data_IF_390000044780
#
_entry.id   IF_390000044780
#
_cell.length_a   1.000
_cell.length_b   1.000
_cell.length_c   1.000
_cell.angle_alpha   90.00
_cell.angle_beta   90.00
_cell.angle_gamma   90.00
#
_symmetry.space_group_name_H-M   'P 1'
#
loop_
_entity.id
_entity.type
_entity.pdbx_description
1 polymer ?
#
# COMPACT_ATOMS: atom_id res chain seq x y z
N UNK A 1 -6.54 5.38 -32.22
CA UNK A 1 -7.47 4.74 -32.46
C UNK A 1 -8.87 5.35 -33.52
N UNK A 2 -9.23 4.20 -34.08
CA UNK A 2 -10.23 4.05 -34.88
C UNK A 2 -11.61 4.15 -34.77
N UNK A 3 -12.53 5.02 -35.49
CA UNK A 3 -14.41 4.75 -35.24
C UNK A 3 -14.33 4.06 -36.66
N UNK A 4 -14.90 2.66 -36.00
CA UNK A 4 -15.49 1.93 -37.08
C UNK A 4 -17.03 2.17 -37.39
N UNK A 5 -17.59 2.53 -35.94
CA UNK A 5 -19.48 2.73 -35.92
C UNK A 5 -19.88 2.76 -34.73
N UNK A 6 -21.55 2.02 -35.05
CA UNK A 6 -21.82 1.71 -33.31
C UNK A 6 -22.44 0.36 -33.62
N UNK A 7 -22.61 0.06 -32.73
CA UNK A 7 -22.53 -1.48 -31.87
C UNK A 7 -23.72 -1.87 -30.80
N UNK A 8 -25.10 -2.16 -31.29
CA UNK A 8 -25.98 -2.23 -30.76
C UNK A 8 -25.97 -1.05 -29.38
N UNK A 9 -25.60 0.36 -29.74
CA UNK A 9 -25.83 1.44 -29.14
C UNK A 9 -24.81 1.71 -28.62
N UNK A 10 -23.21 0.86 -28.96
CA UNK A 10 -22.27 1.73 -28.07
C UNK A 10 -21.20 1.89 -29.58
N UNK A 11 -20.66 2.83 -29.16
CA UNK A 11 -19.59 3.47 -30.45
C UNK A 11 -18.69 2.54 -30.46
N UNK A 12 -18.21 2.02 -31.79
CA UNK A 12 -17.19 0.99 -31.81
C UNK A 12 -15.94 1.34 -32.35
N UNK A 13 -14.95 1.10 -31.34
CA UNK A 13 -13.66 1.85 -31.73
C UNK A 13 -12.78 1.08 -32.21
N UNK A 14 -11.71 0.82 -32.72
CA UNK A 14 -10.82 0.18 -33.11
C UNK A 14 -8.97 0.40 -32.85
N UNK A 15 -8.48 -0.21 -32.04
CA UNK A 15 -7.13 0.01 -31.14
C UNK A 15 -5.95 -1.61 -31.78
N UNK A 16 -4.88 -1.08 -31.81
CA UNK A 16 -3.87 -2.49 -31.58
C UNK A 16 -3.20 -2.15 -30.14
N UNK A 17 -3.58 -3.23 -29.64
CA UNK A 17 -2.60 -3.13 -27.98
C UNK A 17 -1.24 -3.78 -28.44
N UNK A 18 -0.14 -2.88 -28.68
CA UNK A 18 1.19 -3.20 -28.67
C UNK A 18 1.73 -4.54 -27.74
N UNK A 19 0.99 -4.54 -26.25
CA UNK A 19 1.96 -5.46 -25.55
C UNK A 19 1.53 -6.38 -25.77
N UNK A 20 -0.41 -6.77 -26.10
CA UNK A 20 -1.03 -7.44 -26.18
C UNK A 20 -0.48 -8.51 -27.61
N UNK A 21 0.17 -7.70 -28.56
CA UNK A 21 0.35 -7.89 -29.92
C UNK A 21 -1.18 -8.30 -30.93
N UNK A 22 -2.10 -7.64 -30.36
CA UNK A 22 -3.23 -8.08 -30.70
C UNK A 22 -4.36 -6.84 -31.29
N UNK A 23 -5.65 -6.57 -32.50
CA UNK A 23 -6.42 -5.74 -32.07
C UNK A 23 -7.78 -5.92 -31.40
N UNK A 24 -8.03 -5.02 -30.67
CA UNK A 24 -9.16 -4.57 -29.50
C UNK A 24 -10.38 -4.02 -30.40
N UNK A 25 -11.54 -4.19 -30.47
CA UNK A 25 -12.49 -3.65 -30.29
C UNK A 25 -12.54 -2.73 -28.88
N UNK A 26 -13.01 -1.84 -28.88
CA UNK A 26 -13.56 -1.05 -27.50
C UNK A 26 -14.62 -0.49 -28.02
N UNK A 27 -15.56 -0.89 -27.12
CA UNK A 27 -16.87 -0.65 -26.89
C UNK A 27 -16.74 0.52 -26.19
N UNK A 28 -17.73 1.82 -26.46
CA UNK A 28 -17.28 3.31 -25.77
C UNK A 28 -18.60 3.21 -25.61
N UNK A 29 -18.79 3.96 -23.97
CA UNK A 29 -20.02 4.74 -23.79
C UNK A 29 -19.16 5.56 -22.55
N UNK A 30 -20.12 5.83 -21.17
CA UNK A 30 -19.53 6.47 -19.96
C UNK A 30 -18.05 5.89 -19.32
N UNK A 31 -17.88 4.08 -19.87
CA UNK A 31 -16.77 3.66 -19.61
C UNK A 31 -15.97 3.10 -20.81
N UNK A 32 -14.97 2.66 -20.62
CA UNK A 32 -14.34 1.72 -21.87
C UNK A 32 -14.11 0.50 -21.46
N UNK A 33 -14.99 -0.34 -22.50
CA UNK A 33 -14.71 -1.80 -22.60
C UNK A 33 -14.15 -2.24 -23.52
N UNK A 34 -12.38 -3.09 -23.66
CA UNK A 34 -11.81 -3.19 -24.49
C UNK A 34 -12.04 -5.11 -24.43
N UNK A 35 -12.04 -5.45 -26.42
CA UNK A 35 -12.87 -6.73 -26.28
C UNK A 35 -11.60 -7.25 -27.14
N UNK A 36 -11.23 -8.34 -27.03
CA UNK A 36 -10.04 -8.89 -27.77
C UNK A 36 -10.03 -9.33 -29.56
N UNK A 37 -10.38 -9.30 -30.43
CA UNK A 37 -10.79 -9.56 -32.08
C UNK A 37 -9.71 -10.91 -32.05
N UNK A 38 -10.37 -11.70 -32.91
CA UNK A 38 -9.58 -12.46 -33.32
C UNK A 38 -9.68 -13.10 -34.90
N UNK A 39 -9.29 -13.83 -35.68
CA UNK A 39 -9.12 -14.14 -36.85
C UNK A 39 -10.78 -14.16 -37.75
N UNK A 40 -11.48 -14.56 -36.82
CA UNK A 40 -13.25 -15.14 -37.55
C UNK A 40 -13.83 -13.79 -36.89
N UNK A 41 -14.77 -13.28 -38.43
CA UNK A 41 -15.77 -12.31 -37.93
C UNK A 41 -16.87 -12.56 -37.32
N UNK A 42 -17.39 -14.20 -37.15
CA UNK A 42 -18.82 -14.56 -36.99
C UNK A 42 -18.51 -14.28 -35.36
N UNK A 43 -17.02 -15.25 -34.64
CA UNK A 43 -16.63 -15.10 -33.58
C UNK A 43 -16.21 -14.10 -33.35
N UNK A 44 -15.84 -12.89 -33.42
CA UNK A 44 -15.60 -11.48 -32.97
C UNK A 44 -17.04 -10.69 -32.61
N UNK A 45 -18.40 -11.32 -33.07
CA UNK A 45 -19.74 -10.57 -33.25
C UNK A 45 -19.92 -11.51 -31.78
N UNK A 46 -19.84 -12.73 -31.56
CA UNK A 46 -19.84 -13.22 -30.62
C UNK A 46 -19.48 -13.08 -29.61
N UNK A 47 -17.96 -12.44 -29.53
CA UNK A 47 -17.04 -12.17 -28.37
C UNK A 47 -17.83 -10.68 -27.94
N UNK A 48 -18.17 -9.18 -29.10
CA UNK A 48 -18.81 -8.70 -28.46
C UNK A 48 -19.83 -8.71 -27.97
N UNK A 49 -20.77 -9.42 -28.67
CA UNK A 49 -22.07 -9.70 -27.38
C UNK A 49 -21.90 -10.34 -26.41
N UNK A 50 -21.18 -11.11 -25.89
CA UNK A 50 -20.84 -11.90 -24.75
C UNK A 50 -19.94 -11.09 -24.00
N UNK A 51 -19.40 -9.92 -24.35
CA UNK A 51 -18.92 -8.86 -23.82
C UNK A 51 -19.72 -7.68 -23.20
N UNK A 52 -21.05 -7.28 -23.84
CA UNK A 52 -22.35 -6.43 -23.39
C UNK A 52 -23.37 -7.74 -22.59
N UNK A 53 -23.24 -8.67 -22.86
CA UNK A 53 -24.34 -9.61 -22.22
C UNK A 53 -23.47 -9.28 -20.35
N UNK A 54 -22.26 -9.64 -20.40
CA UNK A 54 -21.17 -9.90 -19.26
C UNK A 54 -21.63 -8.35 -18.23
N UNK A 55 -22.14 -7.12 -18.88
CA UNK A 55 -22.30 -5.84 -18.25
C UNK A 55 -23.77 -6.61 -16.61
N UNK A 56 -24.43 -7.38 -17.13
CA UNK A 56 -25.47 -7.58 -16.06
C UNK A 56 -24.46 -8.26 -14.69
N UNK A 57 -23.41 -9.03 -14.95
CA UNK A 57 -22.72 -9.48 -13.79
C UNK A 57 -21.98 -8.46 -13.31
N UNK A 58 -21.41 -7.71 -13.99
CA UNK A 58 -20.26 -6.67 -13.39
C UNK A 58 -21.16 -5.24 -12.88
N UNK A 59 -22.00 -5.43 -12.80
CA UNK A 59 -22.93 -4.03 -12.30
C UNK A 59 -23.36 -5.09 -10.58
N UNK A 60 -23.66 -6.62 -11.01
CA UNK A 60 -23.93 -7.34 -9.73
C UNK A 60 -22.49 -7.38 -8.68
N UNK A 61 -21.62 -7.08 -9.50
CA UNK A 61 -20.71 -7.48 -8.75
C UNK A 61 -19.51 -6.24 -8.31
N UNK A 62 -19.99 -4.69 -8.71
CA UNK A 62 -20.07 -3.40 -8.11
C UNK A 62 -20.97 -3.34 -7.22
N UNK A 63 -21.92 -3.64 -7.06
CA UNK A 63 -22.93 -3.53 -5.80
C UNK A 63 -22.50 -3.97 -4.62
N UNK A 64 -21.88 -5.25 -4.95
CA UNK A 64 -21.28 -6.09 -4.23
C UNK A 64 -20.38 -6.14 -3.29
N UNK A 65 -19.19 -5.25 -4.06
CA UNK A 65 -18.51 -4.68 -4.02
C UNK A 65 -18.34 -3.16 -2.94
N UNK A 66 -19.38 -2.65 -3.49
CA UNK A 66 -19.48 -1.40 -2.60
C UNK A 66 -20.53 -2.22 -1.53
N UNK A 67 -21.15 -2.84 -1.16
CA UNK A 67 -21.84 -3.48 0.22
C UNK A 67 -20.94 -3.78 1.35
N UNK A 68 -20.03 -4.54 0.34
CA UNK A 68 -18.81 -5.03 1.28
C UNK A 68 -17.44 -3.86 2.04
N UNK A 69 -17.32 -2.89 0.77
CA UNK A 69 -16.85 -1.65 1.37
C UNK A 69 -17.50 -0.81 2.26
N UNK A 70 -18.76 -0.35 1.95
CA UNK A 70 -19.41 0.02 3.54
C UNK A 70 -19.61 -0.97 4.66
N UNK A 71 -19.54 -1.83 4.65
CA UNK A 71 -19.83 -2.75 6.02
C UNK A 71 -17.86 -2.72 6.89
N UNK A 72 -17.12 -3.07 5.69
CA UNK A 72 -15.89 -2.32 5.84
C UNK A 72 -15.26 -1.23 6.63
N UNK A 73 -15.64 -0.13 6.22
CA UNK A 73 -15.98 0.94 6.52
C UNK A 73 -16.50 1.26 8.13
N UNK A 74 -17.75 0.63 8.20
CA UNK A 74 -18.38 1.05 9.69
C UNK A 74 -17.89 0.15 10.38
N UNK A 75 -16.77 -1.09 10.47
CA UNK A 75 -16.34 -1.89 10.92
C UNK A 75 -15.01 -1.41 11.90
N UNK A 76 -14.17 -0.90 10.72
CA UNK A 76 -13.36 0.13 10.62
C UNK A 76 -13.83 1.74 11.30
N UNK A 77 -14.88 2.10 11.34
CA UNK A 77 -14.95 3.78 12.26
C UNK A 77 -15.57 2.95 13.29
N UNK A 78 -15.76 1.77 13.90
CA UNK A 78 -16.24 0.89 15.28
C UNK A 78 -14.76 0.51 15.80
N UNK A 79 -13.77 0.32 15.10
CA UNK A 79 -12.50 -0.42 15.64
C UNK A 79 -11.55 1.09 15.83
N UNK A 80 -11.61 2.09 14.98
CA UNK A 80 -11.17 3.25 15.13
C UNK A 80 -11.63 3.79 16.64
N UNK A 81 -12.93 3.85 16.95
CA UNK A 81 -13.72 4.21 17.68
C UNK A 81 -13.71 3.52 19.11
N UNK A 82 -13.04 2.30 19.14
CA UNK A 82 -12.38 1.10 20.39
C UNK A 82 -11.40 1.86 20.52
N UNK A 83 -11.50 2.18 22.19
CA UNK A 83 -9.94 2.94 22.62
C UNK A 83 -9.01 1.72 22.75
N UNK A 84 -7.53 1.89 22.69
CA UNK A 84 -6.94 1.48 22.70
C UNK A 84 -6.72 0.69 24.24
N UNK A 85 -6.81 -0.61 24.93
CA UNK A 85 -7.25 -1.12 25.52
C UNK A 85 -5.97 -0.91 26.71
N UNK A 86 -4.58 -0.41 26.13
CA UNK A 86 -3.68 -1.16 27.41
C UNK A 86 -3.41 0.71 27.33
N UNK A 87 -3.83 1.84 27.02
CA UNK A 87 -3.63 3.27 27.28
C UNK A 87 -3.69 3.38 28.53
N UNK A 88 -3.72 3.12 29.44
CA UNK A 88 -3.28 2.94 31.06
C UNK A 88 -2.48 2.76 31.24
N UNK A 89 -2.02 1.26 30.67
CA UNK A 89 -0.66 0.68 30.87
C UNK A 89 0.55 1.43 30.41
N UNK A 90 0.17 2.05 28.91
CA UNK A 90 1.25 2.57 28.89
C UNK A 90 1.46 4.37 28.60
N UNK A 91 0.14 4.81 29.37
CA UNK A 91 0.94 6.19 30.30
C UNK A 91 1.46 5.93 30.98
N UNK A 92 1.55 4.54 31.98
CA UNK A 92 2.05 4.13 33.75
C UNK A 92 3.66 4.19 32.92
N UNK A 93 3.68 3.14 31.88
CA UNK A 93 4.78 2.57 31.54
C UNK A 93 5.62 3.64 31.58
N UNK A 94 5.01 5.05 30.10
CA UNK A 94 5.90 6.00 29.46
C UNK A 94 6.31 7.23 30.52
N UNK A 95 5.37 7.47 31.65
CA UNK A 95 5.74 8.07 32.93
C UNK A 95 6.88 7.54 33.93
N UNK A 96 6.88 6.36 33.89
CA UNK A 96 8.25 5.44 34.68
C UNK A 96 9.04 5.60 34.38
N UNK A 97 8.84 5.63 32.73
CA UNK A 97 10.41 5.74 32.23
C UNK A 97 10.97 7.08 32.14
N UNK A 98 9.94 8.14 31.73
CA UNK A 98 10.15 9.06 31.85
C UNK A 98 10.96 10.32 33.18
N UNK A 99 10.59 9.28 34.25
CA UNK A 99 11.17 9.49 35.77
C UNK A 99 12.39 8.86 35.58
N UNK A 100 12.20 7.44 35.36
CA UNK A 100 13.68 6.80 35.23
C UNK A 100 14.76 7.50 34.26
N UNK A 101 14.30 7.74 32.68
CA UNK A 101 15.39 8.72 32.50
C UNK A 101 15.77 10.16 33.00
N UNK A 102 14.90 10.82 33.40
CA UNK A 102 15.23 12.69 34.11
C UNK A 102 15.92 11.61 35.40
N UNK A 103 15.99 10.77 35.95
CA UNK A 103 16.42 10.79 37.20
C UNK A 103 18.21 10.05 36.45
N UNK A 104 18.26 9.16 35.57
CA UNK A 104 19.70 8.50 34.47
C UNK A 104 20.12 9.91 33.97
N UNK A 105 19.67 11.17 33.54
CA UNK A 105 20.03 12.19 33.35
C UNK A 105 20.42 13.16 33.78
N UNK A 106 19.92 12.99 35.16
CA UNK A 106 20.35 13.70 36.18
C UNK A 106 21.94 13.44 36.82
N UNK A 107 22.30 12.51 36.93
CA UNK A 107 23.53 11.48 36.68
C UNK A 107 24.42 12.26 35.89
N UNK A 108 23.93 12.45 34.64
CA UNK A 108 24.80 12.31 33.57
C UNK A 108 25.37 14.01 33.40
N UNK A 109 24.57 14.97 33.97
CA UNK A 109 25.03 16.31 34.12
C UNK A 109 25.96 16.32 35.20
N UNK A 110 25.56 15.73 36.26
CA UNK A 110 26.54 15.64 38.12
C UNK A 110 27.55 15.15 37.62
N UNK A 111 28.05 13.98 36.52
CA UNK A 111 29.23 13.68 35.53
C UNK A 111 29.76 14.61 34.92
N UNK A 112 29.00 15.85 34.43
CA UNK A 112 29.77 16.44 32.91
C UNK A 112 31.22 17.64 34.03
N UNK A 113 31.29 17.53 34.65
CA UNK A 113 32.51 18.22 34.99
C UNK A 113 33.41 17.61 35.55
N UNK A 114 34.53 16.79 34.08
CA UNK A 114 35.30 16.15 34.06
C UNK A 114 35.01 15.61 32.87
N UNK A 115 35.44 16.14 31.68
CA UNK A 115 36.66 15.87 30.51
C UNK A 115 37.22 16.87 29.48
N UNK A 116 38.03 17.21 29.32
CA UNK A 116 38.89 16.94 28.38
C UNK A 116 39.87 18.21 28.84
N UNK A 117 41.82 18.23 28.27
CA UNK A 117 42.00 17.17 26.97
C UNK A 117 43.15 16.32 28.11
N UNK A 118 43.67 15.01 27.56
CA UNK A 118 44.81 14.30 27.62
C UNK A 118 45.28 13.10 26.65
N UNK A 119 45.58 13.33 25.50
CA UNK A 119 45.80 12.01 24.43
C UNK A 119 46.78 11.19 25.34
N UNK A 120 46.50 9.98 25.54
CA UNK A 120 48.27 8.83 25.32
C UNK A 120 47.37 7.34 25.49
N UNK A 121 47.31 6.96 24.14
CA UNK A 121 47.91 5.97 23.63
C UNK A 121 47.15 4.61 24.57
N UNK A 122 46.27 3.65 23.84
CA UNK A 122 46.72 2.04 23.33
C UNK A 122 45.75 1.71 24.55
N UNK A 123 44.20 1.28 24.39
CA UNK A 123 43.80 -0.23 24.66
C UNK A 123 42.14 -0.26 24.13
N UNK A 124 41.91 -0.92 23.13
CA UNK A 124 40.87 -1.75 22.75
C UNK A 124 39.37 -1.49 23.19
N UNK A 125 38.77 -0.90 22.50
CA UNK A 125 36.95 -0.44 22.74
C UNK A 125 36.19 -1.59 22.92
N UNK A 126 35.29 -1.27 23.97
CA UNK A 126 34.27 -2.08 23.80
C UNK A 126 32.77 -0.97 23.70
N UNK A 127 32.23 -1.29 22.53
CA UNK A 127 31.37 -0.65 21.60
C UNK A 127 30.22 0.19 22.84
N UNK A 128 30.66 1.71 22.32
CA UNK A 128 29.14 2.39 23.04
C UNK A 128 27.80 2.06 22.15
N UNK A 129 26.99 1.73 22.69
CA UNK A 129 25.92 1.21 22.07
C UNK A 129 25.14 2.38 22.03
N UNK A 130 24.53 2.82 20.85
CA UNK A 130 23.59 3.83 20.13
C UNK A 130 22.32 3.75 21.15
N UNK A 131 22.14 4.75 21.61
CA UNK A 131 20.33 4.65 22.36
C UNK A 131 19.67 4.64 21.45
N UNK A 132 18.70 3.52 22.13
CA UNK A 132 17.52 3.16 20.69
C UNK A 132 16.60 4.29 20.75
N UNK A 133 16.19 5.15 21.59
CA UNK A 133 15.64 6.37 21.28
C UNK A 133 15.56 7.20 20.11
N UNK A 134 17.38 7.69 19.94
CA UNK A 134 17.90 7.95 18.79
C UNK A 134 17.74 7.07 17.38
N UNK A 135 17.33 5.88 17.52
CA UNK A 135 17.05 5.16 16.38
C UNK A 135 15.95 4.91 16.11
N UNK A 136 15.01 5.21 16.85
CA UNK A 136 13.27 5.59 17.13
C UNK A 136 13.09 6.92 16.17
N UNK A 137 13.50 7.71 16.58
CA UNK A 137 13.13 9.42 16.07
C UNK A 137 13.92 9.20 15.00
N UNK A 138 15.07 9.19 14.48
CA UNK A 138 15.70 8.75 13.13
C UNK A 138 14.79 8.04 12.04
N UNK A 139 14.13 7.30 12.48
CA UNK A 139 13.23 6.37 11.60
C UNK A 139 11.36 6.99 11.81
N UNK A 140 11.54 7.76 12.77
CA UNK A 140 10.11 8.54 12.61
C UNK A 140 10.43 9.99 11.92
N UNK A 141 11.01 10.23 11.47
CA UNK A 141 11.91 11.66 10.02
C UNK A 141 11.75 11.14 9.37
N UNK A 142 12.31 9.71 8.72
CA UNK A 142 12.49 9.52 7.29
C UNK A 142 11.04 8.98 6.98
N UNK A 143 10.54 9.74 5.35
CA UNK A 143 9.00 8.78 5.05
C UNK A 143 9.94 7.37 4.38
N UNK A 144 9.54 6.63 4.58
CA UNK A 144 9.50 5.35 4.47
C UNK A 144 9.45 5.11 3.01
N UNK A 145 10.27 4.93 2.31
CA UNK A 145 10.29 4.28 0.93
C UNK A 145 9.52 3.17 0.85
N UNK A 146 7.89 3.19 -0.01
CA UNK A 146 6.96 2.22 0.18
C UNK A 146 7.87 1.01 -0.84
N UNK A 147 8.28 -0.10 -0.24
CA UNK A 147 8.84 -0.68 -1.20
C UNK A 147 7.67 -1.81 -1.07
N UNK A 148 7.55 -1.86 -2.92
CA UNK A 148 6.12 -3.18 -3.03
C UNK A 148 6.47 -3.71 -2.74
N UNK A 149 4.91 -4.52 -2.31
CA UNK A 149 4.82 -5.37 -1.41
C UNK A 149 5.23 -7.12 -2.62
N UNK A 150 6.57 -8.21 -2.18
CA UNK A 150 6.66 -8.66 -2.72
C UNK A 150 5.59 -10.16 -2.54
N UNK A 151 4.63 -10.33 -3.41
CA UNK A 151 3.58 -11.06 -3.46
C UNK A 151 4.00 -12.69 -3.36
N UNK A 152 4.02 -13.69 -2.95
CA UNK A 152 4.26 -15.09 -2.53
C UNK A 152 4.35 -16.19 -3.56
N UNK A 153 4.05 -15.46 -4.68
CA UNK A 153 3.53 -16.45 -5.86
C UNK A 153 5.00 -16.15 -6.90
N UNK A 154 5.96 -15.48 -6.48
CA UNK A 154 7.55 -15.98 -7.50
C UNK A 154 7.90 -16.79 -7.07
N UNK A 155 7.78 -18.02 -6.32
CA UNK A 155 8.38 -19.92 -6.06
C UNK A 155 7.52 -20.62 -7.21
N UNK A 156 7.76 -20.34 -8.47
CA UNK A 156 8.13 -21.42 -9.22
C UNK A 156 8.50 -21.16 -10.55
N UNK A 157 9.09 -22.35 -10.98
CA UNK A 157 9.83 -22.36 -12.11
C UNK A 157 11.10 -21.86 -12.41
N UNK A 158 12.46 -22.57 -12.17
CA UNK A 158 13.14 -23.09 -12.59
C UNK A 158 14.49 -22.24 -12.63
#
# INVERSE_FOLDING_TARGET
>A
MMLLGTYRGFELNIRFDSFKNEHQAVLRAELSYPVSLGDDARGNITRLDNAIDNFTDRIADAENALQNLEQQKQAAEVEVAKPFAQEEELAEKSARLAELNALLNIDRDRSSSQDAPEEAEETEAPATRPSVLSALEEKANQPEPVKPFKSYLDKEGR
#
